data_IF_935385005430
#
_entry.id   IF_935385005430
#
_cell.length_a   1.000
_cell.length_b   1.000
_cell.length_c   1.000
_cell.angle_alpha   90.00
_cell.angle_beta   90.00
_cell.angle_gamma   90.00
#
_symmetry.space_group_name_H-M   'P 1'
#
loop_
_entity.id
_entity.type
_entity.pdbx_description
1 polymer ?
#
# COMPACT_ATOMS: atom_id res chain seq x y z
N UNK A 1 -21.60 25.90 40.88
CA UNK A 1 -20.66 26.10 39.67
C UNK A 1 -20.10 24.72 38.78
N UNK A 2 -20.78 24.24 38.27
CA UNK A 2 -20.06 23.33 37.06
C UNK A 2 -20.57 23.66 35.70
N UNK A 3 -19.51 23.49 34.80
CA UNK A 3 -19.84 23.66 33.32
C UNK A 3 -19.65 22.40 32.75
N UNK A 4 -21.40 22.37 31.65
CA UNK A 4 -22.00 21.27 31.67
C UNK A 4 -21.12 20.98 29.79
N UNK A 5 -20.21 19.54 29.99
CA UNK A 5 -19.71 19.21 29.19
C UNK A 5 -20.00 19.00 27.83
N UNK A 6 -19.69 20.05 26.76
CA UNK A 6 -20.07 19.93 25.54
C UNK A 6 -19.78 18.72 24.92
N UNK A 7 -19.99 17.51 24.78
CA UNK A 7 -19.42 16.67 23.58
C UNK A 7 -20.58 16.74 22.59
N UNK A 8 -19.98 17.39 21.58
CA UNK A 8 -20.37 17.29 19.60
C UNK A 8 -20.61 16.02 19.04
N UNK A 9 -21.62 15.67 18.50
CA UNK A 9 -22.02 14.71 18.41
C UNK A 9 -20.98 14.01 17.00
N UNK A 10 -20.81 12.66 16.69
CA UNK A 10 -19.89 12.85 15.74
C UNK A 10 -20.31 12.67 14.36
N UNK A 11 -19.80 13.19 13.82
CA UNK A 11 -19.97 13.38 12.52
C UNK A 11 -20.35 12.57 11.82
N UNK A 12 -21.54 12.42 10.61
CA UNK A 12 -21.75 11.68 10.10
C UNK A 12 -20.65 10.92 9.07
N UNK A 13 -20.40 10.39 9.12
CA UNK A 13 -19.01 9.49 8.01
C UNK A 13 -19.96 9.67 6.44
N UNK A 14 -19.41 10.65 5.39
CA UNK A 14 -19.95 10.77 4.40
C UNK A 14 -19.87 9.49 3.67
N UNK A 15 -20.81 9.08 2.47
CA UNK A 15 -20.88 8.04 2.06
C UNK A 15 -21.06 8.52 0.11
N UNK A 16 -20.42 9.84 0.25
CA UNK A 16 -20.01 10.21 -1.18
C UNK A 16 -18.99 9.30 -1.87
N UNK A 17 -19.09 8.62 -3.05
CA UNK A 17 -17.78 8.41 -3.85
C UNK A 17 -16.85 8.88 -3.64
N UNK A 18 -16.09 8.79 -2.87
CA UNK A 18 -14.51 10.00 -3.27
C UNK A 18 -13.90 9.58 -4.74
N UNK A 19 -13.54 10.72 -5.23
CA UNK A 19 -13.02 10.47 -6.79
C UNK A 19 -11.35 9.97 -6.99
N UNK A 20 -10.90 9.21 -6.13
CA UNK A 20 -9.83 8.49 -6.16
C UNK A 20 -9.80 7.45 -7.11
N UNK A 21 -8.98 7.25 -7.30
CA UNK A 21 -8.67 6.35 -8.65
C UNK A 21 -9.23 4.87 -7.98
N UNK A 22 -9.40 4.25 -8.89
CA UNK A 22 -10.20 3.10 -8.68
C UNK A 22 -9.32 1.95 -9.30
N UNK A 23 -8.72 0.75 -8.68
CA UNK A 23 -8.06 -0.25 -9.52
C UNK A 23 -8.52 -1.60 -9.21
N UNK A 24 -8.09 -2.66 -10.39
CA UNK A 24 -8.98 -3.75 -10.07
C UNK A 24 -8.10 -4.65 -8.55
N UNK A 25 -8.87 -4.88 -7.22
CA UNK A 25 -7.99 -5.35 -6.23
C UNK A 25 -8.03 -6.78 -6.91
N UNK A 26 -8.38 -7.61 -7.61
CA UNK A 26 -8.10 -9.03 -8.10
C UNK A 26 -7.30 -9.01 -8.87
N UNK A 27 -6.92 -8.75 -9.81
CA UNK A 27 -5.79 -8.05 -10.90
C UNK A 27 -4.51 -8.19 -10.00
N UNK A 28 -4.94 -6.49 -9.12
CA UNK A 28 -3.45 -6.34 -8.42
C UNK A 28 -2.95 -7.67 -7.52
N UNK A 29 -3.94 -7.98 -6.73
CA UNK A 29 -3.44 -9.71 -5.88
C UNK A 29 -2.90 -10.66 -6.78
N UNK A 30 -3.50 -10.79 -7.74
CA UNK A 30 -2.83 -11.90 -8.88
C UNK A 30 -1.53 -11.36 -9.32
N UNK A 31 -1.28 -9.95 -9.60
CA UNK A 31 0.03 -9.09 -10.10
C UNK A 31 0.77 -9.23 -8.45
N UNK A 32 1.00 -8.74 -7.53
CA UNK A 32 1.60 -9.18 -6.16
C UNK A 32 1.93 -10.35 -5.85
N UNK A 33 0.81 -11.51 -6.16
CA UNK A 33 1.64 -12.65 -5.78
C UNK A 33 2.83 -13.53 -6.93
N UNK A 34 2.22 -12.62 -8.16
CA UNK A 34 3.48 -13.17 -9.25
C UNK A 34 4.58 -12.93 -9.09
N UNK A 35 4.74 -11.24 -8.92
CA UNK A 35 5.79 -10.35 -8.54
C UNK A 35 7.12 -10.71 -7.52
N UNK A 36 6.04 -11.10 -6.24
CA UNK A 36 6.68 -11.85 -5.15
C UNK A 36 7.74 -12.72 -5.40
N UNK A 37 6.66 -13.83 -5.95
CA UNK A 37 7.14 -14.94 -6.80
C UNK A 37 8.61 -14.73 -7.75
N UNK A 38 8.50 -13.88 -8.81
CA UNK A 38 9.39 -13.89 -9.51
C UNK A 38 10.62 -13.11 -8.89
N UNK A 39 10.53 -12.21 -7.65
CA UNK A 39 11.62 -11.54 -7.28
C UNK A 39 12.23 -12.28 -6.27
N UNK A 40 11.13 -12.97 -5.05
CA UNK A 40 12.01 -13.39 -3.90
C UNK A 40 12.62 -15.00 -4.20
N UNK A 41 11.54 -15.50 -4.94
CA UNK A 41 11.54 -16.75 -4.67
C UNK A 41 12.91 -17.63 -5.37
N UNK A 42 13.92 -16.71 -6.19
CA UNK A 42 15.25 -16.79 -6.53
C UNK A 42 16.13 -16.38 -5.50
N UNK A 43 15.95 -15.95 -4.61
CA UNK A 43 16.58 -14.97 -4.04
C UNK A 43 17.06 -15.61 -2.19
N UNK A 44 18.16 -15.78 -1.99
CA UNK A 44 19.06 -16.33 -1.04
C UNK A 44 18.56 -14.86 -0.21
N UNK A 45 17.54 -15.31 1.08
CA UNK A 45 17.39 -14.13 2.23
C UNK A 45 19.10 -13.85 2.49
N UNK A 46 19.40 -12.33 2.31
CA UNK A 46 20.65 -11.52 3.08
C UNK A 46 20.67 -11.40 4.31
N UNK A 47 22.27 -12.15 4.44
CA UNK A 47 22.59 -11.83 6.25
C UNK A 47 22.84 -10.57 6.28
N UNK A 48 22.75 -10.28 7.94
CA UNK A 48 22.57 -8.98 8.32
C UNK A 48 23.28 -8.06 7.98
N UNK A 49 24.50 -8.12 7.33
CA UNK A 49 25.29 -6.71 6.71
C UNK A 49 24.92 -6.21 5.33
N UNK A 50 23.84 -7.36 4.74
CA UNK A 50 23.27 -7.02 3.57
C UNK A 50 21.84 -6.55 3.56
N UNK A 51 21.62 -6.21 4.79
CA UNK A 51 20.14 -5.28 4.84
C UNK A 51 19.89 -4.44 3.99
N UNK A 52 20.46 -3.70 3.30
CA UNK A 52 20.23 -2.79 2.13
C UNK A 52 19.94 -3.76 0.76
N UNK A 53 19.91 -4.60 0.29
CA UNK A 53 19.35 -6.28 -0.23
C UNK A 53 17.93 -6.32 -0.56
N UNK A 54 17.56 -6.18 0.86
CA UNK A 54 16.06 -5.92 1.85
C UNK A 54 15.31 -4.54 1.25
N UNK A 55 16.04 -3.82 1.55
CA UNK A 55 15.88 -2.20 1.03
C UNK A 55 15.25 -2.08 -0.58
N UNK A 56 16.42 -2.66 -1.07
CA UNK A 56 16.10 -2.22 -2.33
C UNK A 56 15.31 -3.46 -2.93
N UNK A 57 14.91 -4.32 -2.70
CA UNK A 57 13.36 -5.51 -2.92
C UNK A 57 12.54 -4.79 -2.30
N UNK A 58 12.02 -3.71 -1.75
CA UNK A 58 10.79 -3.87 -0.68
C UNK A 58 10.85 -2.01 -1.76
N UNK A 59 11.83 -1.44 -2.55
CA UNK A 59 11.80 -0.14 -3.38
C UNK A 59 11.14 -0.47 -4.11
N UNK A 60 11.75 -1.53 -5.17
CA UNK A 60 11.29 -2.08 -6.64
C UNK A 60 9.84 -2.55 -6.50
N UNK A 61 9.54 -3.59 -5.39
CA UNK A 61 8.27 -4.00 -5.19
C UNK A 61 7.53 -3.16 -4.89
N UNK A 62 7.56 -2.60 -3.89
CA UNK A 62 6.20 -0.94 -3.64
C UNK A 62 6.61 -0.32 -5.17
N UNK A 63 7.63 0.62 -6.01
CA UNK A 63 7.00 0.93 -6.66
C UNK A 63 6.36 0.60 -8.25
N UNK A 64 6.30 -0.88 -8.26
CA UNK A 64 5.88 -1.66 -9.54
C UNK A 64 4.51 -1.79 -9.06
N UNK A 65 4.14 -1.85 -7.83
CA UNK A 65 2.89 -2.13 -6.94
C UNK A 65 1.84 -0.86 -7.55
N UNK A 66 2.88 0.36 -6.96
CA UNK A 66 2.48 1.50 -7.61
C UNK A 66 1.85 2.12 -8.58
N UNK A 67 2.69 1.81 -9.38
CA UNK A 67 2.81 1.76 -11.25
C UNK A 67 1.41 1.08 -11.48
N UNK A 68 1.09 -0.06 -11.46
CA UNK A 68 0.08 -1.08 -10.99
C UNK A 68 -1.23 -0.27 -11.00
N UNK A 69 -1.28 0.52 -10.01
CA UNK A 69 -2.32 0.97 -9.22
C UNK A 69 -2.89 2.08 -9.92
N UNK A 70 -2.06 3.31 -10.41
CA UNK A 70 -2.14 4.10 -10.64
C UNK A 70 -1.87 4.82 -11.85
N UNK A 71 -1.09 4.22 -12.15
CA UNK A 71 -0.56 4.14 -13.74
C UNK A 71 0.81 5.48 -13.40
N UNK A 72 2.02 5.66 -14.17
CA UNK A 72 3.09 6.40 -14.72
C UNK A 72 2.06 7.70 -14.79
N UNK A 73 1.62 8.53 -14.22
CA UNK A 73 1.66 9.89 -14.14
C UNK A 73 2.62 10.71 -13.79
N UNK A 74 3.48 10.86 -14.79
CA UNK A 74 4.45 12.57 -14.46
C UNK A 74 4.08 12.47 -15.90
#
# INVERSE_FOLDING_TARGET
MMPSDLRTPPTPRSNAPSPKPSFDCDLLRAYMKKLLQTTLQPATWPVPRERDRVKAWMKEIGERVKERMIGSYL
#
